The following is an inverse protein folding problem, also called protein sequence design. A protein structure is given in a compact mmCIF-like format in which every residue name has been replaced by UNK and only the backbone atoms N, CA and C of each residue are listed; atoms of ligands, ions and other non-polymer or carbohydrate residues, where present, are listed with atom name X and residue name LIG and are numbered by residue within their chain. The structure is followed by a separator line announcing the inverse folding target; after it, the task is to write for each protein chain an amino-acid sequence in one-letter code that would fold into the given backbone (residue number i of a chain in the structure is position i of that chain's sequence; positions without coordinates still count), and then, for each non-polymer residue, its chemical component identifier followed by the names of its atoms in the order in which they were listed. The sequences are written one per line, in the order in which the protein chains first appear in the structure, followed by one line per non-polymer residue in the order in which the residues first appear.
data_IF_222891185244
#
_entry.id   IF_222891185244
#
_cell.length_a   1.000
_cell.length_b   1.000
_cell.length_c   1.000
_cell.angle_alpha   90.00
_cell.angle_beta   90.00
_cell.angle_gamma   90.00
#
_symmetry.space_group_name_H-M   'P 1'
#
loop_
_entity.id
_entity.type
_entity.pdbx_description
1 polymer ?
#
# COMPACT_ATOMS: atom_id res chain seq x y z
N UNK A 1 30.92 8.74 14.65
CA UNK A 1 29.73 9.36 13.55
C UNK A 1 28.86 9.36 14.12
N UNK A 2 28.03 9.96 13.84
CA UNK A 2 26.45 10.07 14.72
C UNK A 2 25.53 9.06 14.61
N UNK A 3 25.15 8.62 15.65
CA UNK A 3 23.80 8.06 15.87
C UNK A 3 22.47 8.49 14.92
N UNK A 4 22.26 8.11 13.88
CA UNK A 4 21.01 9.02 13.22
C UNK A 4 19.92 7.83 13.76
N UNK A 5 19.60 8.86 14.92
CA UNK A 5 18.27 8.26 15.88
C UNK A 5 17.81 9.57 15.88
N UNK A 6 17.44 9.76 14.56
CA UNK A 6 16.12 11.20 14.66
C UNK A 6 15.15 9.99 14.90
N UNK A 7 14.25 10.49 15.98
CA UNK A 7 13.31 10.01 16.66
C UNK A 7 12.10 9.62 15.59
N UNK A 8 11.89 8.47 15.13
CA UNK A 8 10.66 8.30 14.25
C UNK A 8 9.76 8.71 14.25
N UNK A 9 9.25 9.35 16.01
CA UNK A 9 7.97 9.64 16.35
C UNK A 9 8.03 11.83 15.65
N UNK A 10 9.24 12.10 15.90
CA UNK A 10 9.45 13.29 15.63
C UNK A 10 9.43 13.78 13.82
N UNK A 11 10.28 12.99 13.37
CA UNK A 11 9.66 13.08 11.82
C UNK A 11 8.40 12.73 10.81
N UNK A 12 8.15 11.81 12.14
CA UNK A 12 6.45 11.23 11.64
C UNK A 12 5.72 12.32 12.16
N UNK A 13 5.75 13.43 13.04
CA UNK A 13 5.01 14.73 13.46
C UNK A 13 5.32 15.54 12.58
N UNK A 14 6.19 16.15 11.91
CA UNK A 14 6.89 16.96 10.95
C UNK A 14 6.11 16.76 9.92
N UNK A 15 6.19 15.28 9.62
CA UNK A 15 5.42 15.16 8.02
C UNK A 15 3.90 15.20 8.36
N UNK A 16 3.37 14.64 9.59
CA UNK A 16 2.11 14.77 8.86
C UNK A 16 1.42 16.35 9.96
N UNK A 17 2.04 17.12 10.17
CA UNK A 17 2.11 18.83 10.14
C UNK A 17 1.39 19.21 8.98
N UNK A 18 2.46 18.74 7.68
CA UNK A 18 2.87 19.32 6.59
C UNK A 18 1.18 19.24 6.46
N UNK A 19 0.64 18.09 6.59
CA UNK A 19 -1.01 18.04 5.97
C UNK A 19 -0.96 17.95 4.63
N UNK A 20 0.07 17.59 3.81
CA UNK A 20 0.48 17.16 2.26
C UNK A 20 -0.13 15.90 1.95
N UNK A 21 0.21 15.07 2.72
CA UNK A 21 0.38 13.52 2.53
C UNK A 21 1.27 13.30 1.83
N UNK A 22 1.16 12.11 1.12
CA UNK A 22 2.62 11.54 0.26
C UNK A 22 2.80 11.91 -0.83
N UNK A 23 1.82 12.71 -1.34
CA UNK A 23 1.87 13.60 -2.59
C UNK A 23 2.63 14.71 -2.74
N UNK A 24 2.92 15.25 -1.76
CA UNK A 24 3.44 16.61 -1.11
C UNK A 24 5.30 16.21 -1.29
N UNK A 25 5.04 14.83 -0.48
CA UNK A 25 7.03 14.39 -1.01
C UNK A 25 7.29 14.29 -2.12
N UNK A 26 6.66 13.71 -3.34
CA UNK A 26 7.10 13.77 -4.85
C UNK A 26 6.81 15.15 -5.08
N UNK A 27 5.48 16.19 -4.93
CA UNK A 27 5.90 17.18 -5.36
C UNK A 27 6.91 18.14 -5.02
N UNK A 28 7.88 17.97 -3.78
CA UNK A 28 8.78 18.39 -3.34
C UNK A 28 9.95 18.25 -3.99
N UNK A 29 10.22 17.32 -4.87
CA UNK A 29 11.04 16.66 -5.33
C UNK A 29 11.99 16.09 -4.36
N UNK A 30 11.49 15.66 -3.58
CA UNK A 30 13.03 14.67 -2.72
C UNK A 30 13.31 13.91 -3.27
N UNK A 31 14.82 13.59 -3.05
CA UNK A 31 15.50 12.69 -3.73
C UNK A 31 15.56 11.20 -2.56
N UNK A 32 15.68 11.59 -1.46
CA UNK A 32 16.03 10.81 -0.53
C UNK A 32 14.32 10.76 0.71
N UNK A 33 13.71 9.27 0.58
CA UNK A 33 12.62 8.42 1.03
C UNK A 33 12.80 8.82 2.57
N UNK A 34 11.78 9.46 3.37
CA UNK A 34 11.86 9.65 4.50
C UNK A 34 11.51 7.99 5.60
N UNK A 35 12.31 7.69 6.87
CA UNK A 35 12.93 6.75 7.42
C UNK A 35 11.31 6.05 8.20
N UNK A 36 10.54 7.39 8.37
CA UNK A 36 9.15 6.65 8.47
C UNK A 36 7.88 5.93 7.20
N UNK A 37 8.68 6.30 6.05
CA UNK A 37 7.72 5.70 4.94
C UNK A 37 8.61 3.97 4.70
N UNK A 38 9.81 3.85 5.28
CA UNK A 38 10.36 2.90 4.89
C UNK A 38 10.22 1.83 5.76
N UNK A 39 9.11 0.51 5.19
CA UNK A 39 8.58 -0.23 6.04
C UNK A 39 9.68 -1.45 6.71
N UNK A 40 9.94 -1.19 7.82
CA UNK A 40 10.90 -2.25 8.38
C UNK A 40 11.14 -3.58 8.31
N UNK A 41 13.10 -4.39 8.07
CA UNK A 41 13.03 -5.64 7.51
C UNK A 41 12.67 -6.25 7.92
N UNK A 42 11.81 -6.26 9.10
CA UNK A 42 11.21 -7.90 10.49
C UNK A 42 9.87 -7.71 9.30
N UNK A 43 9.11 -6.92 8.71
CA UNK A 43 8.00 -6.80 8.10
C UNK A 43 8.26 -7.41 6.85
N UNK A 44 9.14 -6.93 6.22
CA UNK A 44 9.51 -8.09 4.47
C UNK A 44 9.55 -9.01 4.78
N UNK A 45 9.35 -10.10 5.37
CA UNK A 45 9.32 -11.34 5.13
C UNK A 45 7.84 -11.82 4.40
N UNK A 46 6.85 -11.07 4.20
CA UNK A 46 5.61 -10.77 3.66
C UNK A 46 5.34 -10.67 2.09
N UNK A 47 5.98 -9.90 1.89
CA UNK A 47 6.22 -8.95 0.57
C UNK A 47 7.43 -9.01 -0.35
N UNK A 48 7.69 -10.61 -0.90
CA UNK A 48 8.62 -10.76 -2.12
C UNK A 48 7.44 -9.90 -3.17
N UNK A 49 8.22 -8.68 -3.97
CA UNK A 49 7.82 -8.18 -5.59
C UNK A 49 7.34 -9.34 -6.07
N UNK A 50 7.84 -10.80 -5.97
CA UNK A 50 7.26 -11.80 -6.81
C UNK A 50 5.84 -11.80 -6.98
N UNK A 51 5.00 -11.82 -7.57
CA UNK A 51 3.97 -12.47 -7.45
C UNK A 51 2.94 -13.69 -6.80
N UNK A 52 2.55 -13.57 -5.71
CA UNK A 52 2.84 -14.81 -4.90
C UNK A 52 1.51 -16.09 -5.37
N UNK A 53 1.10 -16.47 -6.70
CA UNK A 53 0.96 -17.30 -8.02
C UNK A 53 1.64 -16.28 -9.27
N UNK A 54 2.08 -17.26 -10.35
CA UNK A 54 2.34 -17.14 -10.91
C UNK A 54 2.13 -17.95 -12.30
N UNK A 55 0.72 -18.60 -11.93
CA UNK A 55 -0.48 -19.71 -11.99
C UNK A 55 -1.09 -18.79 -13.39
N UNK A 56 -0.98 -18.76 -14.45
CA UNK A 56 -2.28 -18.13 -15.54
C UNK A 56 -3.84 -18.17 -15.37
N UNK A 57 -3.96 -19.67 -14.62
CA UNK A 57 -4.83 -19.85 -14.26
C UNK A 57 -5.38 -19.89 -13.49
N UNK A 58 -4.42 -18.85 -11.95
CA UNK A 58 -5.92 -18.28 -11.25
C UNK A 58 -5.89 -16.69 -11.20
N UNK A 59 -6.89 -16.55 -11.44
CA UNK A 59 -7.81 -14.71 -11.69
C UNK A 59 -8.80 -15.14 -10.93
N UNK A 60 -8.53 -13.69 -10.33
CA UNK A 60 -9.82 -13.12 -9.42
C UNK A 60 -11.27 -13.05 -10.23
N UNK A 61 -12.24 -13.77 -10.13
CA UNK A 61 -13.60 -13.83 -11.05
C UNK A 61 -14.03 -12.46 -11.22
N UNK A 62 -14.42 -12.26 -12.16
CA UNK A 62 -15.32 -11.01 -12.44
C UNK A 62 -17.00 -11.77 -12.65
N UNK A 63 -18.06 -11.43 -11.67
CA UNK A 63 -19.28 -11.59 -11.07
C UNK A 63 -19.72 -10.47 -11.94
N UNK A 64 -20.54 -10.82 -13.11
CA UNK A 64 -21.79 -10.05 -13.88
C UNK A 64 -23.24 -9.75 -12.28
N UNK A 65 -23.59 -9.20 -11.98
CA UNK A 65 -24.43 -8.76 -11.19
C UNK A 65 -26.21 -8.51 -11.78
N UNK A 66 -25.80 -7.78 -13.17
CA UNK A 66 -27.26 -6.81 -13.77
C UNK A 66 -28.44 -8.28 -14.11
N UNK A 67 -28.55 -9.42 -14.13
CA UNK A 67 -29.77 -10.54 -14.19
C UNK A 67 -29.82 -10.71 -12.76
N UNK A 68 -29.44 -10.37 -11.94
CA UNK A 68 -29.97 -11.00 -10.25
C UNK A 68 -31.77 -10.61 -9.87
N UNK A 69 -32.26 -9.74 -10.80
CA UNK A 69 -33.16 -9.49 -10.17
C UNK A 69 -34.01 -9.59 -11.49
N UNK A 70 -34.02 -10.23 -12.60
CA UNK A 70 -34.71 -10.62 -13.55
C UNK A 70 -35.74 -12.02 -13.35
N UNK A 71 -34.94 -12.97 -12.55
CA UNK A 71 -35.85 -14.14 -12.53
C UNK A 71 -35.17 -14.46 -11.19
N UNK A 72 -36.27 -14.28 -10.25
CA UNK A 72 -36.33 -15.24 -8.64
C UNK A 72 -36.29 -16.67 -9.13
N UNK A 73 -36.85 -17.49 -10.15
CA UNK A 73 -37.17 -18.93 -10.65
C UNK A 73 -35.70 -19.65 -10.98
N UNK A 74 -35.05 -18.78 -11.08
CA UNK A 74 -33.99 -19.54 -11.13
C UNK A 74 -33.04 -19.55 -9.99
N UNK A 75 -32.77 -18.89 -8.87
CA UNK A 75 -32.53 -19.33 -7.79
C UNK A 75 -33.09 -20.25 -6.80
N UNK A 76 -32.54 -21.22 -7.18
CA UNK A 76 -33.04 -22.39 -6.43
C UNK A 76 -32.25 -22.70 -5.47
#
# INVERSE_FOLDING_TARGET
MGSITCDRVSELKAFDDTKAGVKGLVDAGITTIPQIIIQDHHTKHKFDDKPICRDPKISIPIIDLQRIHKDSSLRS
#
